data_IF_159812713913
#
_entry.id   IF_159812713913
#
_cell.length_a   1.000
_cell.length_b   1.000
_cell.length_c   1.000
_cell.angle_alpha   90.00
_cell.angle_beta   90.00
_cell.angle_gamma   90.00
#
_symmetry.space_group_name_H-M   'P 1'
#
loop_
_entity.id
_entity.type
_entity.pdbx_description
1 polymer ?
#
# COMPACT_ATOMS: atom_id res chain seq x y z
N UNK A 1 21.74 11.26 6.48
CA UNK A 1 20.68 9.92 5.99
C UNK A 1 19.31 10.38 5.32
N UNK A 2 19.31 9.47 3.75
CA UNK A 2 18.10 9.79 2.99
C UNK A 2 17.01 11.43 3.04
N UNK A 3 16.66 10.80 4.12
CA UNK A 3 14.93 11.75 3.62
C UNK A 3 15.44 13.38 5.26
N UNK A 4 17.27 13.56 5.13
CA UNK A 4 17.54 14.63 5.64
C UNK A 4 18.40 15.71 4.21
N UNK A 5 17.74 16.79 4.15
CA UNK A 5 16.83 17.72 4.98
C UNK A 5 15.47 17.10 5.02
N UNK A 6 14.67 17.62 5.77
CA UNK A 6 13.02 17.65 5.29
C UNK A 6 12.52 17.76 3.83
N UNK A 7 12.93 18.74 2.98
CA UNK A 7 12.62 18.53 1.78
C UNK A 7 13.16 17.38 1.15
N UNK A 8 14.15 16.61 1.52
CA UNK A 8 14.50 15.20 0.61
C UNK A 8 13.36 14.36 0.60
N UNK A 9 12.28 14.22 1.10
CA UNK A 9 11.21 13.72 0.74
C UNK A 9 10.25 13.34 -0.25
N UNK A 10 10.02 15.14 -0.75
CA UNK A 10 9.38 15.82 -1.00
C UNK A 10 10.02 15.83 -2.84
N UNK A 11 11.19 16.23 -2.54
CA UNK A 11 12.56 16.11 -3.74
C UNK A 11 12.07 14.87 -4.16
N UNK A 12 12.15 13.14 -3.36
CA UNK A 12 12.01 12.22 -3.87
C UNK A 12 10.97 11.86 -4.22
N UNK A 13 9.46 12.28 -3.70
CA UNK A 13 8.21 11.88 -4.58
C UNK A 13 7.95 12.63 -6.21
N UNK A 14 8.81 13.67 -5.88
CA UNK A 14 8.54 14.08 -7.22
C UNK A 14 9.52 14.02 -8.15
N UNK A 15 10.68 13.52 -7.76
CA UNK A 15 11.41 12.77 -8.65
C UNK A 15 10.80 11.22 -9.50
N UNK A 16 10.07 10.35 -8.59
CA UNK A 16 9.07 9.46 -9.08
C UNK A 16 8.36 9.61 -9.78
N UNK A 17 7.52 10.78 -10.06
CA UNK A 17 5.89 11.19 -10.48
C UNK A 17 6.99 11.63 -11.79
N UNK A 18 7.70 12.00 -11.99
CA UNK A 18 8.45 12.50 -13.57
C UNK A 18 8.81 11.80 -14.10
N UNK A 19 9.81 10.62 -13.37
CA UNK A 19 10.44 9.48 -13.91
C UNK A 19 9.22 8.47 -14.55
N UNK A 20 8.34 8.25 -14.00
CA UNK A 20 6.76 7.65 -13.60
C UNK A 20 6.28 8.14 -14.98
N UNK A 21 5.98 9.29 -15.51
CA UNK A 21 5.46 10.61 -16.68
C UNK A 21 6.03 10.16 -17.64
N UNK A 22 7.60 10.11 -17.78
CA UNK A 22 8.37 10.27 -19.12
C UNK A 22 8.40 8.38 -18.90
N UNK A 23 8.21 7.84 -18.86
CA UNK A 23 8.20 6.17 -18.86
C UNK A 23 9.45 5.87 -18.77
N UNK A 24 10.02 6.38 -17.43
CA UNK A 24 11.61 5.73 -17.50
C UNK A 24 11.64 4.50 -16.50
N UNK A 25 12.53 3.69 -17.33
CA UNK A 25 12.62 2.40 -16.32
C UNK A 25 13.44 2.63 -14.86
N UNK A 26 14.06 3.85 -14.82
CA UNK A 26 14.56 4.68 -13.72
C UNK A 26 13.35 4.69 -12.70
N UNK A 27 12.20 4.69 -12.89
CA UNK A 27 11.29 4.91 -12.20
C UNK A 27 11.11 3.58 -11.45
N UNK A 28 11.07 1.93 -12.04
CA UNK A 28 11.03 1.22 -10.95
C UNK A 28 11.86 0.82 -10.31
N UNK A 29 13.34 0.84 -10.48
CA UNK A 29 14.53 1.25 -9.68
C UNK A 29 13.86 1.74 -8.67
N UNK A 30 14.03 3.26 -8.82
CA UNK A 30 14.12 4.20 -7.87
C UNK A 30 13.02 3.57 -6.81
N UNK A 31 11.45 3.16 -7.63
CA UNK A 31 10.73 2.56 -5.95
C UNK A 31 11.69 1.37 -5.54
N UNK A 32 11.83 0.34 -6.10
CA UNK A 32 12.49 -0.79 -5.40
C UNK A 32 13.80 -0.26 -4.51
N UNK A 33 14.63 0.57 -4.71
CA UNK A 33 15.31 1.05 -3.94
C UNK A 33 14.76 2.13 -2.95
N UNK A 34 13.74 3.11 -2.69
CA UNK A 34 13.43 3.65 -1.74
C UNK A 34 12.96 2.54 -1.13
N UNK A 35 12.07 1.55 -1.01
CA UNK A 35 11.46 0.76 -0.64
C UNK A 35 12.40 -0.28 0.23
N UNK A 36 13.52 -0.39 -0.40
CA UNK A 36 14.81 -1.69 0.20
C UNK A 36 15.05 -0.94 1.36
N UNK A 37 15.14 0.72 1.32
CA UNK A 37 16.00 1.39 2.08
C UNK A 37 15.16 2.10 3.30
N UNK A 38 14.05 2.22 2.94
CA UNK A 38 12.98 2.56 4.02
C UNK A 38 11.89 1.71 5.04
N UNK A 39 12.01 0.24 4.21
CA UNK A 39 11.33 -0.73 4.70
C UNK A 39 12.23 -1.98 4.33
N UNK A 40 13.72 -2.29 5.36
CA UNK A 40 14.46 -3.18 5.58
C UNK A 40 13.58 -4.53 6.01
N UNK A 41 13.82 -5.97 5.60
CA UNK A 41 13.41 -6.78 6.16
C UNK A 41 13.78 -6.94 7.84
N UNK A 42 12.85 -6.79 8.55
CA UNK A 42 13.41 -6.90 9.71
C UNK A 42 14.21 -8.81 9.73
N UNK A 43 14.45 -8.65 11.39
CA UNK A 43 15.29 -9.91 12.12
C UNK A 43 14.64 -11.28 11.69
N UNK A 44 13.46 -11.00 12.13
CA UNK A 44 12.73 -12.17 11.91
C UNK A 44 11.69 -12.16 10.83
N UNK A 45 11.21 -13.44 9.91
CA UNK A 45 10.33 -13.28 9.58
C UNK A 45 9.17 -12.74 9.78
N UNK A 46 8.58 -12.62 11.46
CA UNK A 46 7.18 -11.81 11.49
C UNK A 46 7.66 -10.57 11.70
N UNK A 47 8.67 -10.11 11.46
CA UNK A 47 9.16 -8.28 11.53
C UNK A 47 9.36 -8.15 10.19
N UNK A 48 7.78 -7.35 9.90
CA UNK A 48 7.51 -6.77 8.31
C UNK A 48 8.54 -5.13 8.75
N UNK A 49 9.59 -5.20 7.89
CA UNK A 49 10.07 -4.16 7.72
C UNK A 49 8.95 -2.84 6.94
N UNK A 50 8.59 -2.97 5.99
CA UNK A 50 7.24 -2.29 5.25
C UNK A 50 6.04 -1.77 6.17
N UNK A 51 5.91 -3.04 6.89
CA UNK A 51 4.48 -2.31 8.31
C UNK A 51 4.86 -1.53 8.93
N UNK A 52 6.25 -1.91 9.81
CA UNK A 52 6.97 -0.66 10.65
C UNK A 52 7.04 0.60 9.58
N UNK A 53 7.87 0.76 8.54
CA UNK A 53 8.10 1.84 7.87
C UNK A 53 6.76 2.55 7.39
N UNK A 54 5.62 2.27 7.19
CA UNK A 54 4.31 2.97 7.24
C UNK A 54 3.56 2.89 7.97
N UNK A 55 3.91 2.87 9.59
CA UNK A 55 3.77 3.04 10.78
C UNK A 55 4.67 4.36 10.98
N UNK A 56 5.54 4.65 10.33
CA UNK A 56 6.44 5.67 10.54
C UNK A 56 6.19 6.65 9.93
N UNK A 57 5.97 8.37 10.82
CA UNK A 57 5.39 9.33 10.09
C UNK A 57 6.77 10.16 9.03
N UNK A 58 8.31 9.83 9.68
CA UNK A 58 9.18 10.40 8.35
C UNK A 58 9.03 9.65 7.16
N UNK A 59 8.90 7.64 7.49
CA UNK A 59 9.31 7.26 6.08
C UNK A 59 8.00 7.05 5.32
N UNK A 60 6.65 6.81 5.96
CA UNK A 60 5.45 6.38 5.43
C UNK A 60 5.09 7.13 4.28
N UNK A 61 4.94 8.35 3.66
CA UNK A 61 4.94 9.20 3.10
C UNK A 61 5.85 8.68 1.99
N UNK A 62 6.88 8.59 1.65
CA UNK A 62 7.79 8.30 0.71
C UNK A 62 7.30 6.90 0.24
N UNK A 63 6.93 5.84 1.09
CA UNK A 63 6.78 4.60 0.72
C UNK A 63 5.33 4.62 0.60
N UNK A 64 4.45 5.03 0.64
CA UNK A 64 2.84 5.54 0.06
C UNK A 64 3.19 6.01 -1.55
N UNK A 65 4.22 6.71 -1.75
CA UNK A 65 4.52 7.17 -3.56
C UNK A 65 5.23 6.30 -3.84
N UNK A 66 6.19 5.32 -3.45
CA UNK A 66 7.12 4.63 -3.90
C UNK A 66 6.07 3.56 -4.41
N UNK A 67 4.83 2.91 -3.73
CA UNK A 67 4.07 2.07 -3.73
C UNK A 67 3.10 2.58 -5.38
N UNK A 68 2.61 3.58 -5.13
CA UNK A 68 1.84 4.29 -6.20
C UNK A 68 2.36 3.74 -7.38
N UNK A 69 3.72 4.25 -7.67
CA UNK A 69 4.22 4.33 -9.07
C UNK A 69 5.65 2.39 -9.20
N UNK A 70 5.08 1.18 -8.16
CA UNK A 70 5.17 0.66 -7.97
C UNK A 70 4.61 -0.45 -9.40
N UNK A 71 5.48 -1.42 -10.51
CA UNK A 71 4.84 -2.35 -11.17
C UNK A 71 3.92 -3.47 -10.47
N UNK A 72 3.44 -4.16 -10.82
CA UNK A 72 2.62 -4.92 -10.31
C UNK A 72 3.24 -6.43 -9.46
N UNK A 73 4.61 -6.78 -10.00
CA UNK A 73 5.14 -7.79 -9.88
C UNK A 73 5.66 -7.39 -8.69
N UNK A 74 6.27 -6.10 -8.13
CA UNK A 74 6.78 -5.59 -7.22
C UNK A 74 5.23 -5.36 -6.18
N UNK A 75 4.34 -4.81 -6.07
CA UNK A 75 3.56 -4.76 -5.16
C UNK A 75 2.81 -6.18 -4.64
N UNK A 76 2.94 -7.51 -5.69
CA UNK A 76 2.90 -8.70 -5.70
C UNK A 76 4.04 -8.93 -3.87
N UNK A 77 4.94 -9.08 -4.64
CA UNK A 77 6.20 -9.31 -3.78
C UNK A 77 5.80 -8.54 -2.02
N UNK A 78 5.82 -7.25 -2.47
CA UNK A 78 5.49 -6.42 -1.08
C UNK A 78 4.24 -7.06 -0.43
N UNK A 79 3.14 -7.61 -1.03
CA UNK A 79 2.17 -8.17 -0.17
C UNK A 79 2.35 -9.14 0.53
N UNK A 80 2.83 -10.12 -0.68
CA UNK A 80 3.18 -11.59 0.19
C UNK A 80 4.35 -11.76 0.95
N UNK A 81 5.10 -11.03 1.11
CA UNK A 81 6.41 -10.89 2.13
C UNK A 81 6.43 -10.39 3.08
N UNK A 82 5.28 -9.14 3.43
CA UNK A 82 5.56 -7.76 4.20
C UNK A 82 4.14 -7.40 4.86
N UNK A 83 3.16 -7.62 4.04
CA UNK A 83 1.49 -7.18 3.67
C UNK A 83 0.73 -7.93 4.76
N UNK A 84 0.25 -9.25 3.99
CA UNK A 84 -0.45 -10.41 4.06
C UNK A 84 -0.04 -10.87 5.38
N UNK A 85 -1.68 -11.08 6.45
CA UNK A 85 -1.89 -11.03 7.23
C UNK A 85 -2.01 -9.95 8.44
N UNK A 86 -1.49 -8.75 7.75
CA UNK A 86 -1.50 -7.64 9.07
C UNK A 86 -2.44 -6.47 8.29
N UNK A 87 -3.56 -6.97 7.32
CA UNK A 87 -3.87 -5.82 6.73
C UNK A 87 -5.27 -4.75 7.30
N UNK A 88 -5.75 -5.92 8.63
CA UNK A 88 -7.16 -4.84 9.29
C UNK A 88 -5.75 -4.46 10.44
N UNK A 89 -4.64 -4.62 10.77
CA UNK A 89 -3.95 -4.00 11.71
C UNK A 89 -3.44 -2.33 10.92
N UNK A 90 -3.13 -2.87 9.48
CA UNK A 90 -2.53 -1.65 8.58
C UNK A 90 -3.71 -0.62 8.54
N UNK A 91 -5.10 -1.38 8.21
CA UNK A 91 -6.57 -0.44 7.77
C UNK A 91 -6.72 0.47 9.56
N UNK A 92 -6.28 -0.08 10.33
CA UNK A 92 -6.79 0.71 11.90
C UNK A 92 -5.98 1.64 12.27
N UNK A 93 -4.39 1.76 11.15
CA UNK A 93 -3.68 2.40 11.86
C UNK A 93 -3.41 3.62 11.38
N UNK A 94 -3.64 4.92 12.26
CA UNK A 94 -3.27 6.34 11.95
C UNK A 94 -2.53 6.77 10.09
N UNK A 95 -1.65 5.73 10.02
CA UNK A 95 -0.72 6.56 9.54
C UNK A 95 -0.46 5.44 8.34
N UNK A 96 -0.75 3.97 8.54
CA UNK A 96 -0.71 3.21 8.07
C UNK A 96 -1.94 2.67 7.14
N UNK A 97 -3.08 3.32 7.00
CA UNK A 97 -3.91 2.84 6.29
C UNK A 97 -3.94 3.42 4.98
N UNK A 98 -3.35 4.59 4.76
CA UNK A 98 -2.94 5.61 3.56
C UNK A 98 -1.93 4.55 2.72
N UNK A 99 -0.65 3.93 3.16
CA UNK A 99 0.35 3.02 2.45
C UNK A 99 -0.86 1.73 1.91
N UNK A 100 -1.96 1.54 2.82
CA UNK A 100 -2.52 0.30 2.74
C UNK A 100 -3.68 0.78 0.89
N UNK A 101 -4.04 1.95 1.44
CA UNK A 101 -5.05 2.45 0.20
C UNK A 101 -4.14 2.36 -1.18
N UNK A 102 -2.99 2.92 -1.48
CA UNK A 102 -1.76 2.94 -2.27
C UNK A 102 -1.61 1.59 -2.63
N UNK A 103 -1.33 0.42 -2.11
CA UNK A 103 -1.49 -0.61 -2.34
C UNK A 103 -2.57 -1.50 -3.21
N UNK A 104 -3.81 -0.74 -2.48
CA UNK A 104 -5.35 -1.24 -3.06
C UNK A 104 -5.32 -0.61 -4.70
N UNK A 105 -5.05 0.89 -4.65
CA UNK A 105 -5.70 1.49 -6.19
C UNK A 105 -4.62 0.96 -6.85
N UNK A 106 -3.32 0.36 -6.59
CA UNK A 106 -2.39 -0.50 -7.94
C UNK A 106 -2.32 -1.60 -8.21
N UNK A 107 -2.64 -2.08 -7.25
CA UNK A 107 -2.97 -4.04 -6.99
C UNK A 107 -3.14 -4.61 -7.63
N UNK A 108 -2.77 -5.79 -8.63
CA UNK A 108 -2.78 -6.47 -9.57
C UNK A 108 -4.26 -7.49 -8.84
N UNK A 109 -5.41 -7.91 -9.74
CA UNK A 109 -6.36 -8.81 -9.47
C UNK A 109 -5.62 -9.66 -8.59
N UNK A 110 -5.00 -10.34 -8.59
CA UNK A 110 -4.65 -11.69 -7.76
C UNK A 110 -4.34 -11.22 -6.65
N UNK A 111 -3.84 -9.90 -6.22
CA UNK A 111 -3.37 -9.37 -4.63
C UNK A 111 -5.01 -8.70 -4.75
N UNK A 112 -6.01 -8.36 -5.19
CA UNK A 112 -6.87 -7.39 -4.39
C UNK A 112 -7.71 -8.45 -3.80
N UNK A 113 -7.79 -10.14 -4.46
CA UNK A 113 -8.90 -10.72 -4.33
C UNK A 113 -8.16 -11.48 -3.03
N UNK A 114 -6.51 -11.59 -2.80
CA UNK A 114 -6.11 -11.81 -1.46
C UNK A 114 -6.81 -11.17 -0.12
N UNK A 115 -6.41 -9.44 -1.19
CA UNK A 115 -6.90 -8.19 0.25
C UNK A 115 -8.46 -8.13 0.47
N UNK A 116 -9.49 -8.31 -0.52
CA UNK A 116 -10.95 -8.63 0.35
C UNK A 116 -11.13 -10.09 0.40
N UNK A 117 -10.42 -10.96 0.72
CA UNK A 117 -10.65 -12.27 1.31
C UNK A 117 -9.98 -12.03 3.08
N UNK A 118 -9.23 -10.93 3.05
CA UNK A 118 -8.76 -11.04 4.02
C UNK A 118 -9.13 -9.39 4.59
N UNK A 119 -9.24 -8.81 4.79
CA UNK A 119 -10.02 -7.27 4.86
C UNK A 119 -11.51 -7.09 5.05
N UNK A 120 -12.15 -8.25 3.86
CA UNK A 120 -13.53 -7.80 4.01
C UNK A 120 -14.20 -7.99 4.98
N UNK A 121 -14.23 -9.15 6.18
CA UNK A 121 -14.98 -10.02 6.65
C UNK A 121 -14.70 -8.52 8.62
N UNK A 122 -13.77 -7.65 8.14
CA UNK A 122 -13.54 -6.71 9.29
C UNK A 122 -13.71 -5.35 8.35
N UNK A 123 -14.30 -4.93 7.56
CA UNK A 123 -14.46 -3.50 7.09
C UNK A 123 -15.17 -2.43 7.84
N UNK A 124 -16.12 -3.03 8.91
CA UNK A 124 -16.45 -2.27 9.90
C UNK A 124 -15.61 -1.44 10.86
N UNK A 125 -14.19 -2.30 10.75
CA UNK A 125 -13.25 -1.50 11.60
C UNK A 125 -12.67 0.01 11.14
N UNK A 126 -12.15 -0.34 9.92
CA UNK A 126 -11.43 0.84 9.90
C UNK A 126 -12.20 2.10 9.82
N UNK A 127 -13.75 2.06 9.17
CA UNK A 127 -14.97 2.87 9.14
C UNK A 127 -15.25 3.32 10.40
N UNK A 128 -14.93 2.78 11.96
CA UNK A 128 -15.26 2.71 13.13
C UNK A 128 -14.14 3.67 13.59
N UNK A 129 -12.97 3.79 12.90
CA UNK A 129 -11.39 4.06 13.38
C UNK A 129 -11.08 5.13 12.30
N UNK A 130 -12.05 5.74 11.78
CA UNK A 130 -12.22 6.91 10.81
C UNK A 130 -11.35 7.34 9.71
N UNK A 131 -11.36 5.84 9.24
CA UNK A 131 -10.45 5.63 7.56
C UNK A 131 -11.76 4.98 6.32
N UNK A 132 -12.29 5.68 6.43
CA UNK A 132 -13.18 5.55 5.19
C UNK A 132 -12.20 5.21 3.66
N UNK A 133 -11.46 5.98 3.88
CA UNK A 133 -11.07 5.59 2.74
C UNK A 133 -10.14 4.24 2.15
N UNK A 134 -10.03 3.64 2.72
CA UNK A 134 -9.77 2.15 2.68
C UNK A 134 -11.16 1.34 1.94
N UNK A 135 -12.11 1.59 2.52
CA UNK A 135 -13.48 1.58 1.94
C UNK A 135 -13.50 1.57 0.18
N UNK A 136 -13.20 3.38 0.62
CA UNK A 136 -13.41 3.54 -1.16
C UNK A 136 -12.17 3.16 -1.67
N UNK A 137 -11.16 3.38 -1.73
CA UNK A 137 -9.67 2.26 -2.24
C UNK A 137 -10.63 1.14 -3.27
N UNK A 138 -10.81 0.11 -2.14
CA UNK A 138 -11.25 -0.98 -1.92
C UNK A 138 -12.43 -1.15 -3.41
N UNK A 139 -13.57 -0.73 -2.81
CA UNK A 139 -15.01 -0.53 -4.05
C UNK A 139 -13.90 0.37 -5.36
N UNK A 140 -13.27 1.01 -5.85
CA UNK A 140 -12.80 1.86 -6.86
C UNK A 140 -11.69 0.62 -7.22
N UNK A 141 -10.91 0.03 -6.63
CA UNK A 141 -10.39 -0.77 -7.21
C UNK A 141 -11.20 -2.21 -7.79
N UNK A 142 -11.77 -2.56 -7.02
CA UNK A 142 -13.04 -3.74 -7.65
C UNK A 142 -13.47 -3.59 -9.12
N UNK A 143 -14.07 -2.22 -9.32
CA UNK A 143 -14.67 -1.14 -10.62
C UNK A 143 -14.35 -2.12 -11.28
N UNK A 144 -13.49 -1.94 -11.65
CA UNK A 144 -12.10 -2.26 -13.06
C UNK A 144 -12.16 -3.96 -12.67
N UNK A 145 -12.71 -4.60 -11.92
CA UNK A 145 -12.63 -6.45 -12.14
C UNK A 145 -14.23 -6.88 -11.86
N UNK A 146 -14.68 -7.22 -12.82
CA UNK A 146 -16.18 -7.81 -12.56
C UNK A 146 -16.41 -8.81 -11.56
N UNK A 147 -15.47 -9.71 -11.56
CA UNK A 147 -15.43 -11.07 -10.68
C UNK A 147 -15.02 -10.30 -9.55
N UNK A 148 -14.52 -9.51 -9.04
CA UNK A 148 -14.33 -9.08 -7.69
C UNK A 148 -15.81 -8.46 -7.02
N UNK A 149 -16.26 -7.56 -7.84
CA UNK A 149 -17.96 -7.03 -7.44
C UNK A 149 -18.89 -7.64 -6.68
N UNK A 150 -19.43 -8.77 -7.13
CA UNK A 150 -20.00 -9.75 -6.10
C UNK A 150 -19.65 -9.81 -4.54
N UNK A 151 -18.52 -9.65 -4.30
CA UNK A 151 -17.95 -10.47 -3.05
C UNK A 151 -17.67 -9.18 -2.29
N UNK A 152 -17.06 -7.60 -3.12
CA UNK A 152 -17.17 -6.75 -2.53
C UNK A 152 -18.12 -5.83 -2.01
N UNK A 153 -19.25 -5.90 -2.93
CA UNK A 153 -20.57 -5.32 -2.14
C UNK A 153 -21.35 -6.58 -1.15
N UNK A 154 -21.21 -7.73 -1.22
CA UNK A 154 -21.22 -8.47 -0.27
C UNK A 154 -20.52 -7.58 0.96
N UNK A 155 -19.65 -7.69 1.41
CA UNK A 155 -18.53 -7.33 2.33
C UNK A 155 -18.92 -5.61 2.85
N UNK A 156 -19.40 -4.51 1.49
CA UNK A 156 -19.76 -3.30 2.07
C UNK A 156 -21.06 -2.71 2.06
N UNK A 157 -22.21 -4.38 2.11
CA UNK A 157 -23.58 -4.37 2.53
C UNK A 157 -23.76 -4.79 4.01
N UNK A 158 -22.27 -5.21 4.77
CA UNK A 158 -22.20 -5.90 6.14
C UNK A 158 -21.56 -4.98 6.89
N UNK A 159 -21.62 -3.88 6.71
CA UNK A 159 -20.64 -2.78 7.27
C UNK A 159 -21.83 -1.35 8.11
#
# INVERSE_FOLDING_TARGET
>A
ALLSPCSASLCLQVALEVLHRSQSPAASRLCRALIGHLAPPGPTPADSGLVSGLQDPVRSRLLEAAMMWAGPDLLRQLFRQQLRGQLRGLANHRLANHGLQRLIDHAPQDVLQEVLSELGPALSDPLAAGHPGVLTSLAQACRHHPELQPEALRYLFQV
#
